data_IF_187711895572
#
_entry.id   IF_187711895572
#
_cell.length_a   1.000
_cell.length_b   1.000
_cell.length_c   1.000
_cell.angle_alpha   90.00
_cell.angle_beta   90.00
_cell.angle_gamma   90.00
#
_symmetry.space_group_name_H-M   'P 1'
#
loop_
_entity.id
_entity.type
_entity.pdbx_description
1 polymer ?
#
# COMPACT_ATOMS: atom_id res chain seq x y z
N UNK A 1 5.46 5.11 -20.08
CA UNK A 1 4.17 5.48 -18.64
C UNK A 1 4.97 4.31 -18.11
N UNK A 2 5.03 4.20 -16.24
CA UNK A 2 5.38 2.51 -16.05
C UNK A 2 4.00 1.86 -16.02
N UNK A 3 3.42 1.11 -16.60
CA UNK A 3 2.52 0.14 -16.21
C UNK A 3 2.20 0.14 -14.53
N UNK A 4 0.99 0.89 -14.55
CA UNK A 4 0.12 0.22 -13.02
C UNK A 4 0.15 -0.76 -12.67
N UNK A 5 0.17 -1.82 -11.60
CA UNK A 5 -0.06 -2.96 -11.77
C UNK A 5 -1.47 -3.13 -11.24
N UNK A 6 -2.34 -2.31 -10.49
CA UNK A 6 -3.58 -2.49 -9.99
C UNK A 6 -4.69 -1.90 -11.52
N UNK A 7 -4.15 -1.36 -12.32
CA UNK A 7 -4.45 -0.93 -13.60
C UNK A 7 -4.54 -2.38 -14.57
N UNK A 8 -3.53 -2.94 -14.31
CA UNK A 8 -2.93 -4.05 -15.54
C UNK A 8 -3.84 -5.29 -14.89
N UNK A 9 -4.21 -5.36 -13.71
CA UNK A 9 -5.00 -6.29 -13.31
C UNK A 9 -6.19 -6.53 -13.45
N UNK A 10 -6.95 -4.70 -13.03
CA UNK A 10 -7.84 -4.53 -13.44
C UNK A 10 -8.81 -5.26 -14.86
N UNK A 11 -7.41 -4.59 -16.09
CA UNK A 11 -7.83 -4.94 -17.14
C UNK A 11 -7.90 -6.43 -17.63
N UNK A 12 -6.93 -7.36 -16.94
CA UNK A 12 -7.02 -8.86 -17.21
C UNK A 12 -8.40 -9.17 -16.47
N UNK A 13 -8.80 -8.40 -15.39
CA UNK A 13 -10.18 -9.12 -14.66
C UNK A 13 -11.20 -8.83 -15.34
N UNK A 14 -11.58 -7.38 -16.14
CA UNK A 14 -12.84 -7.32 -17.32
C UNK A 14 -12.31 -7.36 -18.47
N UNK A 15 -11.03 -7.88 -19.01
CA UNK A 15 -11.13 -8.90 -20.27
C UNK A 15 -11.62 -10.58 -20.03
N UNK A 16 -11.80 -11.01 -18.87
CA UNK A 16 -11.58 -12.47 -18.71
C UNK A 16 -13.74 -12.35 -18.23
N UNK A 17 -13.86 -11.80 -17.02
CA UNK A 17 -15.47 -11.42 -16.71
C UNK A 17 -16.43 -10.63 -16.97
N UNK A 18 -15.77 -9.41 -17.63
CA UNK A 18 -16.93 -8.81 -18.73
C UNK A 18 -16.56 -8.38 -20.46
N UNK A 19 -16.41 -9.24 -21.29
CA UNK A 19 -15.64 -8.51 -22.28
C UNK A 19 -16.58 -8.16 -23.19
N UNK A 20 -17.73 -8.50 -22.97
CA UNK A 20 -18.68 -7.26 -23.99
C UNK A 20 -18.51 -5.48 -23.24
N UNK A 21 -18.28 -5.49 -21.79
CA UNK A 21 -18.19 -3.63 -21.28
C UNK A 21 -16.56 -3.88 -21.60
N UNK A 22 -15.84 -4.51 -21.54
CA UNK A 22 -14.14 -3.81 -21.32
C UNK A 22 -14.03 -2.87 -21.79
N UNK A 23 -14.24 -2.45 -23.02
CA UNK A 23 -13.67 -1.14 -23.94
C UNK A 23 -14.53 0.31 -22.98
N UNK A 24 -15.56 -0.02 -22.49
CA UNK A 24 -16.52 0.87 -21.75
C UNK A 24 -15.66 1.07 -19.95
N UNK A 25 -15.21 -0.03 -19.70
CA UNK A 25 -14.91 -0.29 -18.06
C UNK A 25 -13.49 0.51 -18.46
N UNK A 26 -12.89 0.34 -19.48
CA UNK A 26 -11.28 0.36 -19.68
C UNK A 26 -11.61 2.21 -19.86
N UNK A 27 -12.04 2.57 -20.27
CA UNK A 27 -12.18 3.85 -21.03
C UNK A 27 -12.95 5.46 -19.61
N UNK A 28 -13.76 4.17 -18.50
CA UNK A 28 -14.22 4.50 -17.23
C UNK A 28 -13.46 4.77 -16.14
N UNK A 29 -12.10 4.05 -16.39
CA UNK A 29 -11.24 3.94 -15.83
C UNK A 29 -10.47 4.86 -15.50
N UNK A 30 -10.02 5.21 -16.96
CA UNK A 30 -9.58 6.13 -17.95
C UNK A 30 -9.28 7.92 -17.29
N UNK A 31 -10.91 7.94 -17.37
CA UNK A 31 -11.89 9.02 -17.18
C UNK A 31 -11.71 9.54 -15.41
N UNK A 32 -11.88 8.89 -14.82
CA UNK A 32 -12.04 8.23 -13.55
C UNK A 32 -10.39 8.96 -13.01
N UNK A 33 -9.51 8.45 -13.52
CA UNK A 33 -8.05 8.43 -12.67
C UNK A 33 -7.71 9.92 -13.30
N UNK A 34 -8.08 10.46 -14.59
CA UNK A 34 -7.46 11.55 -15.22
C UNK A 34 -8.58 12.70 -13.49
N UNK A 35 -9.61 12.80 -14.00
CA UNK A 35 -10.62 13.29 -12.66
C UNK A 35 -9.28 13.38 -11.51
N UNK A 36 -9.25 12.48 -10.72
CA UNK A 36 -8.04 11.86 -9.25
C UNK A 36 -7.47 12.24 -9.77
N UNK A 37 -6.19 12.14 -10.73
CA UNK A 37 -4.97 13.14 -11.05
C UNK A 37 -5.06 15.08 -10.96
N UNK A 38 -6.45 15.63 -11.76
CA UNK A 38 -6.61 16.78 -11.62
C UNK A 38 -6.72 17.10 -10.06
N UNK A 39 -7.10 16.49 -9.83
CA UNK A 39 -7.73 16.95 -8.33
C UNK A 39 -6.49 16.93 -6.86
N UNK A 40 -5.54 16.49 -7.57
CA UNK A 40 -4.69 16.22 -6.49
C UNK A 40 -3.38 16.67 -7.12
N UNK A 41 -3.32 17.70 -8.42
CA UNK A 41 -2.31 18.14 -9.15
C UNK A 41 -0.97 18.43 -8.38
N UNK A 42 -1.49 19.70 -7.16
CA UNK A 42 -1.16 20.41 -6.44
C UNK A 42 0.02 20.11 -5.35
N UNK A 43 -0.09 18.47 -5.11
CA UNK A 43 0.32 17.46 -4.25
C UNK A 43 2.09 17.76 -4.66
N UNK A 44 3.11 17.48 -3.60
CA UNK A 44 4.63 17.55 -3.84
C UNK A 44 5.45 16.17 -4.40
N UNK A 45 6.23 16.07 -4.88
CA UNK A 45 6.80 15.00 -5.43
C UNK A 45 6.76 13.76 -4.86
N UNK A 46 7.07 13.71 -3.49
CA UNK A 46 6.84 12.88 -2.92
C UNK A 46 5.65 12.03 -2.73
N UNK A 47 4.50 12.86 -2.17
CA UNK A 47 3.24 12.59 -2.03
C UNK A 47 2.41 11.51 -3.34
N UNK A 48 2.98 12.50 -4.80
CA UNK A 48 2.59 11.77 -6.04
C UNK A 48 2.87 10.61 -6.08
N UNK A 49 4.40 10.28 -5.40
CA UNK A 49 4.42 9.19 -5.94
C UNK A 49 3.81 8.10 -5.04
N UNK A 50 3.24 8.14 -3.96
CA UNK A 50 1.94 7.03 -3.45
C UNK A 50 0.89 7.42 -4.27
N UNK A 51 0.36 8.53 -4.46
CA UNK A 51 -0.74 8.79 -5.50
C UNK A 51 -1.01 7.95 -6.36
N UNK A 52 -0.06 8.37 -7.62
CA UNK A 52 0.28 7.29 -8.39
C UNK A 52 0.49 6.36 -8.38
N UNK A 53 1.56 5.87 -7.66
CA UNK A 53 1.69 4.33 -7.47
C UNK A 53 0.96 3.23 -6.74
N UNK A 54 -0.54 3.40 -6.20
CA UNK A 54 -1.34 2.91 -5.32
C UNK A 54 -2.65 3.45 -5.06
N UNK A 55 -2.09 4.75 -4.69
CA UNK A 55 -4.12 5.23 -4.00
C UNK A 55 -4.97 5.65 -4.92
N UNK A 56 -4.48 6.79 -6.33
CA UNK A 56 -5.46 7.01 -7.36
C UNK A 56 -5.96 5.56 -7.86
N UNK A 57 -4.91 5.16 -8.46
CA UNK A 57 -5.41 3.75 -9.08
C UNK A 57 -6.07 2.93 -8.25
N UNK A 58 -5.92 2.62 -6.99
CA UNK A 58 -7.07 1.87 -6.55
C UNK A 58 -7.67 2.46 -6.06
N UNK A 59 -8.74 3.68 -5.79
CA UNK A 59 -9.67 4.36 -5.64
C UNK A 59 -10.50 4.09 -6.95
N UNK A 60 -9.80 4.79 -8.40
CA UNK A 60 -10.36 4.76 -9.51
C UNK A 60 -10.93 3.20 -9.95
N UNK A 61 -9.80 2.11 -9.41
CA UNK A 61 -10.49 0.79 -9.99
C UNK A 61 -11.44 0.20 -8.90
N UNK A 62 -11.81 0.37 -7.63
CA UNK A 62 -12.63 0.06 -6.78
C UNK A 62 -14.24 0.75 -7.72
N UNK A 63 -14.19 2.14 -7.24
CA UNK A 63 -15.28 2.87 -8.11
C UNK A 63 -15.95 1.97 -9.49
N UNK A 64 -14.77 1.86 -10.43
CA UNK A 64 -15.15 1.34 -11.48
C UNK A 64 -15.57 0.18 -11.39
N UNK A 65 -15.26 -1.23 -10.58
CA UNK A 65 -15.73 -2.30 -10.65
C UNK A 65 -17.15 -2.21 -10.19
N UNK A 66 -17.07 -1.69 -8.87
CA UNK A 66 -18.99 -1.27 -8.67
C UNK A 66 -19.87 -0.93 -9.79
N UNK A 67 -19.50 -0.50 -10.20
CA UNK A 67 -20.75 -0.47 -11.83
C UNK A 67 -21.03 -1.69 -12.08
N UNK A 68 -20.17 -2.84 -12.06
CA UNK A 68 -20.34 -4.06 -12.44
C UNK A 68 -20.43 -5.01 -11.52
N UNK A 69 -20.03 -5.08 -10.18
CA UNK A 69 -20.21 -6.05 -9.43
C UNK A 69 -21.05 -5.13 -8.19
N UNK A 70 -21.40 -5.82 -7.07
CA UNK A 70 -21.55 -5.50 -6.13
C UNK A 70 -20.15 -4.62 -4.88
N UNK A 71 -20.04 -3.88 -4.17
CA UNK A 71 -18.95 -3.03 -3.26
C UNK A 71 -18.22 -4.21 -2.28
N UNK A 72 -18.57 -5.01 -1.78
CA UNK A 72 -17.94 -5.98 -1.27
C UNK A 72 -17.25 -6.99 -2.62
N UNK A 73 -17.55 -7.44 -3.39
CA UNK A 73 -16.74 -8.06 -4.35
C UNK A 73 -16.14 -7.45 -5.16
N UNK A 74 -16.12 -5.91 -5.54
CA UNK A 74 -15.27 -4.80 -5.79
C UNK A 74 -14.20 -4.74 -4.74
N UNK A 75 -14.50 -4.62 -3.61
CA UNK A 75 -13.66 -4.51 -1.95
C UNK A 75 -12.33 -5.88 -2.47
N UNK A 76 -13.01 -7.10 -2.65
CA UNK A 76 -12.28 -8.30 -2.35
C UNK A 76 -11.14 -8.45 -3.91
N UNK A 77 -11.78 -8.11 -5.01
CA UNK A 77 -11.20 -7.78 -5.83
C UNK A 77 -9.99 -6.93 -5.84
N UNK A 78 -10.05 -5.90 -5.46
CA UNK A 78 -8.94 -4.87 -5.52
C UNK A 78 -8.00 -5.36 -4.52
N UNK A 79 -8.44 -5.61 -3.26
CA UNK A 79 -7.89 -6.99 -1.70
C UNK A 79 -6.73 -7.67 -2.31
N UNK A 80 -7.25 -8.64 -3.82
CA UNK A 80 -6.60 -9.73 -4.39
C UNK A 80 -5.77 -9.03 -5.27
N UNK A 81 -5.65 -8.04 -5.65
CA UNK A 81 -4.46 -7.23 -6.54
C UNK A 81 -2.87 -6.81 -5.45
N UNK A 82 -4.05 -6.20 -4.62
CA UNK A 82 -2.73 -5.62 -3.88
C UNK A 82 -1.86 -7.09 -3.16
N UNK A 83 -2.69 -7.72 -2.44
CA UNK A 83 -2.11 -8.78 -1.84
C UNK A 83 -1.49 -9.53 -3.08
N UNK A 84 -1.63 -10.05 -4.08
CA UNK A 84 -0.56 -10.56 -5.40
C UNK A 84 0.60 -9.95 -5.47
N UNK A 85 0.46 -8.62 -5.56
CA UNK A 85 1.57 -7.74 -5.28
C UNK A 85 2.54 -7.75 -4.18
N UNK A 86 1.96 -7.88 -3.22
CA UNK A 86 2.65 -7.88 -1.89
C UNK A 86 3.29 -9.17 -1.48
N UNK A 87 2.64 -10.44 -2.20
CA UNK A 87 3.61 -11.68 -2.13
C UNK A 87 4.53 -11.68 -3.38
N UNK A 88 4.01 -10.63 -4.30
CA UNK A 88 5.84 -10.69 -5.03
C UNK A 88 7.16 -10.26 -4.39
N UNK A 89 6.57 -9.11 -4.02
CA UNK A 89 7.61 -8.25 -2.97
C UNK A 89 8.20 -9.38 -2.05
N UNK A 90 7.57 -9.40 -1.10
CA UNK A 90 7.81 -10.70 0.28
C UNK A 90 8.63 -11.74 -0.80
N UNK A 91 8.66 -12.81 -1.64
CA UNK A 91 9.02 -13.66 -2.49
C UNK A 91 10.45 -13.22 -3.01
N UNK A 92 10.52 -11.43 -3.52
CA UNK A 92 11.60 -10.73 -3.78
C UNK A 92 12.93 -10.90 -2.43
N UNK A 93 12.50 -9.98 -1.81
CA UNK A 93 12.81 -9.95 0.13
C UNK A 93 13.62 -11.50 0.32
N UNK A 94 12.42 -12.06 0.41
CA UNK A 94 12.95 -13.68 0.73
C UNK A 94 14.26 -14.25 0.10
N UNK A 95 14.35 -13.74 -1.26
CA UNK A 95 15.77 -14.52 -2.28
C UNK A 95 16.95 -13.23 -1.15
N UNK A 96 16.76 -11.93 -0.98
CA UNK A 96 17.57 -11.14 -0.55
C UNK A 96 18.44 -11.66 1.19
N UNK A 97 17.23 -11.89 1.43
CA UNK A 97 17.30 -12.39 2.87
C UNK A 97 18.09 -13.88 3.18
N UNK A 98 18.54 -14.47 2.22
CA UNK A 98 19.45 -15.85 1.92
C UNK A 98 20.94 -14.95 1.85
N UNK A 99 21.22 -13.56 2.04
CA UNK A 99 22.59 -13.44 2.44
C UNK A 99 22.99 -12.94 3.68
N UNK A 100 23.72 -14.07 3.86
CA UNK A 100 24.27 -13.94 5.24
C UNK A 100 24.45 -13.09 5.95
N UNK A 101 23.61 -12.92 7.27
CA UNK A 101 24.34 -11.37 8.28
C UNK A 101 23.32 -10.26 7.30
N UNK A 102 22.68 -10.03 6.48
CA UNK A 102 21.66 -9.02 5.81
C UNK A 102 20.46 -8.89 6.92
N UNK A 103 19.99 -9.56 7.36
CA UNK A 103 19.17 -9.27 8.48
C UNK A 103 19.25 -8.32 9.41
N UNK A 104 20.38 -8.45 10.06
CA UNK A 104 20.70 -7.57 10.75
C UNK A 104 20.79 -5.78 9.89
N UNK A 105 20.91 -5.47 8.99
CA UNK A 105 20.88 -4.37 8.62
C UNK A 105 19.57 -3.99 8.26
N UNK A 106 18.25 -4.87 8.41
CA UNK A 106 16.77 -4.51 7.51
C UNK A 106 16.95 -3.42 8.71
N UNK A 107 16.79 -3.68 10.13
CA UNK A 107 15.82 -2.23 10.69
C UNK A 107 16.55 -1.18 10.61
N UNK A 108 17.95 -1.16 10.74
CA UNK A 108 18.71 0.14 9.92
C UNK A 108 18.47 0.99 8.65
N UNK A 109 18.08 -0.17 7.65
CA UNK A 109 17.40 0.64 6.43
C UNK A 109 16.07 1.05 6.53
N UNK A 110 15.13 0.29 7.32
CA UNK A 110 13.96 1.13 7.69
C UNK A 110 14.49 2.67 8.57
N UNK A 111 15.23 2.65 9.44
CA UNK A 111 15.68 3.75 10.02
C UNK A 111 15.95 4.67 9.24
N UNK A 112 16.63 4.70 8.31
CA UNK A 112 17.39 5.64 7.10
C UNK A 112 16.07 5.90 6.20
N UNK A 113 15.57 4.96 5.50
CA UNK A 113 14.22 4.99 4.33
C UNK A 113 13.06 6.11 4.85
N UNK A 114 12.62 5.32 5.64
CA UNK A 114 11.72 5.79 6.39
C UNK A 114 11.43 7.18 6.22
N UNK A 115 11.69 8.15 6.67
CA UNK A 115 11.90 9.76 6.32
C UNK A 115 11.81 10.22 5.12
N UNK A 116 12.22 9.51 4.12
CA UNK A 116 12.19 9.63 2.52
C UNK A 116 11.09 9.08 1.90
N UNK A 117 10.47 8.32 2.54
CA UNK A 117 9.62 7.69 1.68
C UNK A 117 8.38 7.70 2.08
N UNK A 118 8.32 7.91 3.30
CA UNK A 118 7.04 8.22 4.79
C UNK A 118 6.82 9.42 5.72
N UNK A 119 7.71 10.56 4.61
CA UNK A 119 7.81 11.69 5.77
C UNK A 119 6.88 12.93 5.30
N UNK A 120 7.03 13.76 6.22
CA UNK A 120 5.69 14.80 6.08
C UNK A 120 5.30 15.69 4.44
N UNK A 121 6.55 15.58 3.99
CA UNK A 121 6.73 15.97 2.40
C UNK A 121 5.76 14.91 1.21
N UNK A 122 5.72 13.77 1.94
CA UNK A 122 5.24 12.54 1.41
C UNK A 122 3.58 12.71 1.56
N UNK A 123 3.04 13.42 2.88
CA UNK A 123 2.06 13.71 3.56
C UNK A 123 1.58 12.52 4.93
N UNK A 124 3.10 11.94 5.16
CA UNK A 124 2.60 11.58 6.79
C UNK A 124 3.22 12.22 7.33
N UNK A 125 2.53 11.70 8.65
CA UNK A 125 2.96 12.06 10.40
C UNK A 125 3.44 10.88 11.09
N UNK A 126 4.91 10.97 11.30
CA UNK A 126 4.80 9.65 12.16
C UNK A 126 5.55 10.27 13.22
N UNK A 127 5.85 9.72 14.72
CA UNK A 127 6.35 9.53 16.12
C UNK A 127 7.10 8.19 16.17
N UNK A 128 8.67 8.60 16.25
CA UNK A 128 9.91 8.15 16.29
C UNK A 128 9.81 7.32 17.84
N UNK A 129 9.40 6.01 18.23
CA UNK A 129 9.52 5.14 19.63
C UNK A 129 10.80 4.66 19.32
N UNK A 130 11.47 3.87 18.95
CA UNK A 130 12.27 3.97 19.09
C UNK A 130 13.51 3.55 17.64
N UNK A 131 14.60 3.78 17.05
CA UNK A 131 15.15 3.87 15.89
C UNK A 131 16.61 3.21 15.72
N UNK A 132 16.91 2.51 17.13
CA UNK A 132 18.14 2.34 17.10
C UNK A 132 18.37 0.78 17.89
N UNK A 133 19.68 0.35 17.98
CA UNK A 133 19.65 -1.09 18.49
C UNK A 133 19.46 -2.43 18.61
N UNK A 134 19.24 -2.16 16.37
CA UNK A 134 18.11 -3.26 15.84
C UNK A 134 17.29 -3.65 15.96
N UNK A 135 16.28 -2.07 16.46
CA UNK A 135 14.95 -2.27 16.16
C UNK A 135 14.65 -0.71 15.56
N UNK A 136 13.76 -1.04 15.03
CA UNK A 136 12.81 0.37 14.12
C UNK A 136 11.70 -0.26 14.84
N UNK A 137 11.11 1.43 15.44
CA UNK A 137 9.58 1.14 15.34
C UNK A 137 8.99 2.77 15.86
N UNK A 138 7.79 2.96 14.64
CA UNK A 138 7.03 4.16 14.53
C UNK A 138 5.86 3.84 14.92
N UNK A 139 5.36 5.10 15.42
CA UNK A 139 3.73 4.96 15.65
C UNK A 139 3.44 6.61 14.56
N UNK A 140 2.73 6.09 13.06
CA UNK A 140 2.26 6.55 12.19
C UNK A 140 0.74 7.23 12.34
N UNK A 141 1.30 8.49 12.38
CA UNK A 141 -0.57 9.11 12.89
C UNK A 141 -1.19 9.91 11.94
N UNK A 142 -0.29 9.86 10.73
CA UNK A 142 -1.31 10.57 9.58
C UNK A 142 -0.38 9.50 8.60
N UNK A 143 -1.95 8.88 7.46
CA UNK A 143 -1.29 8.48 6.40
C UNK A 143 -1.69 8.78 4.95
N UNK A 144 -1.24 9.24 3.91
CA UNK A 144 -2.05 9.87 2.48
C UNK A 144 -2.78 8.86 2.34
N UNK A 145 -3.07 7.23 2.38
CA UNK A 145 -3.62 6.28 2.11
C UNK A 145 -5.08 6.44 2.90
N UNK A 146 -5.06 6.52 3.84
CA UNK A 146 -6.02 6.56 4.80
C UNK A 146 -6.84 7.83 4.40
N UNK A 147 -6.42 8.79 4.55
CA UNK A 147 -6.98 10.42 3.97
C UNK A 147 -7.86 10.63 3.05
N UNK A 148 -7.24 9.97 1.48
CA UNK A 148 -7.43 9.41 0.41
C UNK A 148 -8.43 8.90 0.55
N UNK A 149 -8.53 7.54 0.96
CA UNK A 149 -9.99 6.62 0.99
C UNK A 149 -11.11 7.73 2.00
N UNK A 150 -10.90 8.35 2.79
CA UNK A 150 -12.15 8.93 3.44
C UNK A 150 -12.46 9.77 2.53
N UNK A 151 -11.38 10.94 2.30
CA UNK A 151 -11.74 11.88 1.01
C UNK A 151 -12.67 11.41 -0.05
N UNK A 152 -12.66 10.19 -0.51
CA UNK A 152 -12.96 9.79 -1.63
C UNK A 152 -14.26 8.78 -1.21
N UNK A 153 -14.88 8.86 -0.05
CA UNK A 153 -16.23 8.03 0.32
C UNK A 153 -16.08 6.18 0.68
N UNK A 154 -14.78 5.87 0.25
CA UNK A 154 -14.57 4.60 0.19
C UNK A 154 -12.99 3.77 1.29
N UNK A 155 -13.36 4.03 2.57
CA UNK A 155 -12.08 4.39 3.92
C UNK A 155 -12.16 2.66 3.96
N UNK A 156 -13.30 1.72 3.38
CA UNK A 156 -12.82 0.24 3.46
C UNK A 156 -11.97 -0.09 2.96
N UNK A 157 -11.89 0.64 1.89
CA UNK A 157 -10.51 0.25 0.90
C UNK A 157 -9.33 0.31 1.46
N UNK A 158 -8.80 0.97 2.34
CA UNK A 158 -7.67 1.79 2.99
C UNK A 158 -6.92 0.55 3.47
N UNK A 159 -7.67 -0.63 4.60
CA UNK A 159 -7.08 -1.95 5.08
C UNK A 159 -6.34 -3.03 3.74
N UNK A 160 -7.09 -2.56 2.45
CA UNK A 160 -6.04 -3.69 1.73
C UNK A 160 -4.80 -2.91 1.57
N UNK A 161 -4.71 -1.41 1.65
CA UNK A 161 -3.67 -0.88 1.53
C UNK A 161 -2.15 -1.30 2.39
N UNK A 162 -3.08 -1.61 3.85
CA UNK A 162 -2.40 -2.06 4.96
C UNK A 162 -2.29 -3.29 5.14
N UNK A 163 -2.84 -4.17 4.73
CA UNK A 163 -2.67 -5.51 4.79
C UNK A 163 -1.22 -5.69 4.36
N UNK A 164 -1.10 -5.03 2.84
CA UNK A 164 0.49 -5.27 1.78
C UNK A 164 1.45 -5.04 2.85
N UNK A 165 1.55 -4.47 3.94
CA UNK A 165 3.04 -4.75 4.48
C UNK A 165 2.90 -5.97 5.09
N UNK A 166 1.68 -6.36 6.49
CA UNK A 166 1.77 -7.44 6.93
C UNK A 166 1.99 -8.86 5.88
N UNK A 167 1.56 -8.63 5.04
CA UNK A 167 2.29 -9.74 3.86
C UNK A 167 3.48 -9.61 3.27
N UNK A 168 4.29 -8.44 3.50
CA UNK A 168 5.29 -8.11 2.53
C UNK A 168 6.39 -8.60 3.57
N UNK A 169 6.24 -7.79 4.65
CA UNK A 169 7.34 -7.91 5.94
C UNK A 169 7.51 -9.62 7.08
N UNK A 170 6.28 -9.81 7.48
CA UNK A 170 6.11 -10.64 8.17
C UNK A 170 6.57 -11.91 7.85
N UNK A 171 7.48 -12.22 8.61
CA UNK A 171 8.22 -13.48 8.14
C UNK A 171 9.23 -13.88 7.49
N UNK A 172 9.63 -12.45 7.11
CA UNK A 172 11.08 -12.32 5.88
C UNK A 172 12.53 -12.93 6.46
N UNK A 173 12.26 -13.26 7.94
CA UNK A 173 13.47 -13.98 8.21
C UNK A 173 13.19 -14.77 9.54
N UNK A 174 13.95 -15.94 9.90
CA UNK A 174 13.51 -16.35 11.65
C UNK A 174 13.84 -15.15 12.53
N UNK A 175 15.09 -14.60 12.76
CA UNK A 175 15.24 -13.83 13.51
C UNK A 175 14.98 -12.35 13.37
N UNK A 176 13.83 -12.39 12.48
CA UNK A 176 13.60 -10.82 12.63
C UNK A 176 12.29 -10.62 12.74
N UNK A 177 11.74 -9.93 13.54
CA UNK A 177 10.18 -9.64 13.91
C UNK A 177 9.11 -8.23 13.26
N UNK A 178 8.38 -8.85 12.57
CA UNK A 178 7.64 -7.80 12.17
C UNK A 178 6.11 -7.62 13.28
N UNK A 179 5.93 -6.56 13.71
CA UNK A 179 4.87 -6.53 15.01
C UNK A 179 3.95 -5.11 14.10
N UNK A 180 2.52 -4.88 14.40
CA UNK A 180 1.84 -4.44 14.20
C UNK A 180 0.39 -5.04 14.75
N UNK A 181 0.09 -3.94 16.12
CA UNK A 181 -0.92 -4.35 16.25
C UNK A 181 -2.42 -3.88 15.69
N UNK A 182 -2.40 -2.15 15.29
CA UNK A 182 -3.01 -1.26 15.33
C UNK A 182 -3.27 -0.60 13.65
N UNK A 183 -3.86 -0.13 13.11
CA UNK A 183 -3.94 0.52 11.69
C UNK A 183 -5.01 1.67 11.72
N UNK A 184 -4.26 3.16 11.54
CA UNK A 184 -5.35 4.16 10.97
C UNK A 184 -6.63 3.16 10.31
N UNK A 185 -6.43 2.76 9.23
CA UNK A 185 -7.17 2.13 8.14
C UNK A 185 -8.76 0.98 9.00
N UNK A 186 -7.82 0.81 10.35
CA UNK A 186 -9.08 -0.27 11.29
C UNK A 186 -9.44 0.77 12.15
N UNK A 187 -9.36 2.26 12.33
CA UNK A 187 -9.98 3.01 13.23
C UNK A 187 -8.63 2.92 14.38
N UNK A 188 -7.70 2.75 14.40
CA UNK A 188 -6.59 3.16 15.44
C UNK A 188 -6.21 4.33 15.27
N UNK A 189 -5.68 4.67 16.24
CA UNK A 189 -5.28 6.38 16.43
C UNK A 189 -3.69 6.87 15.60
N UNK A 190 -3.03 5.18 15.85
CA UNK A 190 -1.81 5.03 14.56
C UNK A 190 -2.08 3.87 13.91
N UNK A 191 -0.92 3.55 12.92
CA UNK A 191 -0.25 2.50 12.41
C UNK A 191 0.94 2.59 13.42
N UNK A 192 0.79 1.37 14.01
CA UNK A 192 1.93 0.74 15.51
C UNK A 192 3.00 0.27 14.63
N UNK A 193 4.15 0.22 13.95
CA UNK A 193 5.30 -0.54 13.00
C UNK A 193 6.01 -0.40 13.99
N UNK A 194 6.91 -1.86 14.08
CA UNK A 194 7.75 -2.10 14.72
C UNK A 194 8.48 -3.77 14.18
N UNK A 195 9.61 -3.35 13.39
CA UNK A 195 10.72 -4.55 13.00
C UNK A 195 11.61 -4.26 13.64
N UNK A 196 12.14 -5.49 14.67
CA UNK A 196 13.11 -5.66 15.17
C UNK A 196 13.78 -7.05 14.85
N UNK A 197 15.47 -7.02 15.13
CA UNK A 197 15.84 -8.12 15.48
C UNK A 197 15.31 -8.97 16.56
N UNK A 198 14.96 -10.46 16.93
CA UNK A 198 14.50 -11.01 18.07
C UNK A 198 16.19 -11.15 18.54
N UNK A 199 15.94 -10.98 19.94
CA UNK A 199 16.62 -11.58 20.81
C UNK A 199 16.50 -12.85 21.21
N UNK A 200 18.01 -13.52 21.38
CA UNK A 200 18.02 -14.97 21.28
C UNK A 200 17.21 -15.60 22.68
#
# INVERSE_FOLDING_TARGET
>A
MQKNYLVSAFKATVSQRFPAQKDALTAALAARLAQLRAENADASKEKQRHLEGQILPGIAVYETLQTVMPRNEALQTVHGYVEQRAWKLKKAFLKLMRIPGLYRKVPGIFCKETPKLFGETAGFAAREIQTSGGVWRIDMTRCPYHDACVRYGCPELCPSFCDSDDITYNGLHPKLAWLRTKTLGRGGDCCDFCLRIKEK
#
